data_IF_811490525223
#
_entry.id   IF_811490525223
#
_cell.length_a   1.000
_cell.length_b   1.000
_cell.length_c   1.000
_cell.angle_alpha   90.00
_cell.angle_beta   90.00
_cell.angle_gamma   90.00
#
_symmetry.space_group_name_H-M   'P 1'
#
loop_
_entity.id
_entity.type
_entity.pdbx_description
1 polymer ?
#
# COMPACT_ATOMS: atom_id res chain seq x y z
N UNK A 1 0.08 5.91 13.98
CA UNK A 1 -0.22 4.67 13.18
C UNK A 1 -1.21 3.93 13.43
N UNK A 2 -2.36 4.18 12.63
CA UNK A 2 -3.23 2.56 13.11
C UNK A 2 -3.36 1.21 11.95
N UNK A 3 -3.28 0.38 12.99
CA UNK A 3 -2.98 -0.98 12.51
C UNK A 3 -4.60 -1.09 12.95
N UNK A 4 -4.97 -2.01 11.65
CA UNK A 4 -6.52 -2.47 11.95
C UNK A 4 -6.21 -3.60 11.87
N UNK A 5 -7.08 -4.18 12.45
CA UNK A 5 -7.57 -5.81 12.43
C UNK A 5 -7.72 -6.29 10.89
N UNK A 6 -7.29 -7.21 10.35
CA UNK A 6 -8.33 -7.95 8.80
C UNK A 6 -9.01 -8.86 9.63
N UNK A 7 -10.73 -8.95 9.48
CA UNK A 7 -11.60 -9.56 9.03
C UNK A 7 -11.00 -10.59 8.05
N UNK A 8 -11.36 -12.09 8.53
CA UNK A 8 -11.79 -13.22 7.45
C UNK A 8 -13.51 -13.22 7.47
N UNK A 9 -13.08 -13.57 6.31
CA UNK A 9 -14.55 -13.93 5.26
C UNK A 9 -15.98 -13.97 6.26
N UNK A 10 -15.51 -14.93 7.59
CA UNK A 10 -16.47 -15.56 8.08
C UNK A 10 -16.61 -14.70 9.53
N UNK A 11 -16.25 -13.42 9.89
CA UNK A 11 -16.32 -12.77 11.19
C UNK A 11 -17.31 -11.78 10.62
N UNK A 12 -18.19 -12.10 11.44
CA UNK A 12 -19.53 -11.21 11.70
C UNK A 12 -19.17 -9.68 12.48
N UNK A 13 -19.49 -8.95 11.85
CA UNK A 13 -19.27 -7.15 12.00
C UNK A 13 -20.10 -6.91 13.55
N UNK A 14 -21.62 -7.33 13.40
CA UNK A 14 -22.57 -7.15 13.97
C UNK A 14 -23.26 -6.86 12.85
N UNK A 15 -24.10 -5.48 13.12
CA UNK A 15 -25.32 -5.02 12.74
C UNK A 15 -24.15 -4.36 11.51
N UNK A 16 -24.40 -3.89 10.73
CA UNK A 16 -23.80 -3.00 9.62
C UNK A 16 -23.94 -1.58 9.84
N UNK A 17 -25.03 -1.42 10.44
CA UNK A 17 -25.56 0.41 10.85
C UNK A 17 -24.60 0.87 11.79
N UNK A 18 -23.51 0.40 12.22
CA UNK A 18 -22.62 1.18 13.30
C UNK A 18 -21.10 1.26 12.47
N UNK A 19 -21.29 0.47 11.17
CA UNK A 19 -20.02 0.70 10.59
C UNK A 19 -20.11 1.73 9.34
N UNK A 20 -18.97 2.98 8.44
CA UNK A 20 -18.55 3.55 7.45
C UNK A 20 -17.65 2.16 7.22
N UNK A 21 -17.75 2.10 5.72
CA UNK A 21 -17.13 1.51 4.76
C UNK A 21 -16.55 2.70 3.67
N UNK A 22 -15.17 2.49 3.61
CA UNK A 22 -14.04 3.15 2.98
C UNK A 22 -13.69 2.07 2.20
N UNK A 23 -12.92 3.06 0.61
CA UNK A 23 -11.87 2.27 -0.22
C UNK A 23 -10.21 1.96 0.79
N UNK A 24 -10.08 0.40 0.64
CA UNK A 24 -8.28 0.68 1.11
C UNK A 24 -7.66 0.83 -0.32
N UNK A 25 -7.48 2.09 -0.43
CA UNK A 25 -6.51 2.40 -1.56
C UNK A 25 -4.69 1.61 -1.21
N UNK A 26 -4.51 1.65 -2.10
CA UNK A 26 -2.94 0.92 -2.28
C UNK A 26 -2.26 2.41 -2.74
N UNK A 27 -1.11 2.49 -1.91
CA UNK A 27 -0.11 3.79 -2.07
C UNK A 27 0.34 4.11 -0.99
N UNK A 28 0.74 4.96 -0.35
CA UNK A 28 1.84 5.40 0.94
C UNK A 28 1.03 6.05 1.50
N UNK A 29 0.93 5.85 2.86
CA UNK A 29 0.01 6.64 3.73
C UNK A 29 1.18 7.63 3.99
N UNK A 30 0.45 9.33 4.25
CA UNK A 30 0.66 11.01 4.50
C UNK A 30 -0.06 11.10 5.57
N UNK A 31 0.12 11.70 6.48
CA UNK A 31 0.09 12.68 7.50
C UNK A 31 0.16 14.13 6.64
N UNK A 32 -1.06 14.89 6.23
CA UNK A 32 -0.32 16.16 6.29
C UNK A 32 -0.52 17.24 6.87
N UNK A 33 0.22 18.09 7.30
CA UNK A 33 0.38 18.89 8.96
C UNK A 33 0.16 20.32 7.97
N UNK A 34 -0.63 20.83 7.80
CA UNK A 34 -1.03 22.35 7.40
C UNK A 34 -0.85 23.71 8.69
N UNK A 35 0.16 24.57 8.24
CA UNK A 35 -0.04 25.27 9.73
C UNK A 35 0.10 26.95 8.74
N UNK A 36 -0.63 27.76 9.11
CA UNK A 36 -1.00 29.14 8.01
C UNK A 36 -0.07 28.65 6.85
N UNK A 37 -1.02 28.08 6.24
CA UNK A 37 -0.53 27.88 4.44
C UNK A 37 1.27 27.24 3.75
N UNK A 38 1.44 26.79 5.31
CA UNK A 38 2.87 25.68 4.91
C UNK A 38 2.26 24.23 5.53
N UNK A 39 2.51 23.60 4.12
CA UNK A 39 2.25 21.97 4.41
C UNK A 39 3.55 21.10 5.14
N UNK A 40 3.18 20.41 5.56
CA UNK A 40 4.07 19.28 5.41
C UNK A 40 3.29 18.00 5.70
N UNK A 41 4.04 16.86 4.63
CA UNK A 41 3.85 15.41 4.70
C UNK A 41 4.64 14.87 5.21
N UNK A 42 4.26 14.05 6.42
CA UNK A 42 5.14 13.14 7.28
C UNK A 42 4.64 11.48 6.78
N UNK A 43 5.41 10.44 6.16
CA UNK A 43 5.28 9.20 6.15
C UNK A 43 5.32 8.24 7.38
N UNK A 44 4.44 7.28 7.27
CA UNK A 44 4.38 6.64 8.66
C UNK A 44 5.51 6.67 9.68
N UNK A 45 6.79 6.31 8.95
CA UNK A 45 7.96 6.51 9.57
C UNK A 45 8.45 7.78 10.26
N UNK A 46 7.70 8.83 10.17
CA UNK A 46 7.87 10.12 10.30
C UNK A 46 8.83 11.24 9.53
N UNK A 47 9.15 10.43 8.47
CA UNK A 47 10.17 11.09 7.73
C UNK A 47 9.27 12.22 6.83
N UNK A 48 9.54 13.02 6.66
CA UNK A 48 9.37 14.46 5.36
C UNK A 48 9.71 14.17 4.30
N UNK A 49 8.09 13.94 3.38
CA UNK A 49 7.83 13.83 1.96
C UNK A 49 7.79 14.87 1.28
N UNK A 50 7.31 16.07 1.83
CA UNK A 50 7.00 17.21 1.37
C UNK A 50 7.55 17.76 -0.06
N UNK A 51 9.02 17.84 -0.10
CA UNK A 51 9.22 18.11 -1.31
C UNK A 51 9.38 16.85 -2.40
N UNK A 52 8.98 15.38 -2.09
CA UNK A 52 8.79 14.60 -3.09
C UNK A 52 7.28 14.76 -3.52
N UNK A 53 6.76 15.28 -3.01
CA UNK A 53 5.05 15.50 -3.83
C UNK A 53 4.69 17.06 -3.76
N UNK A 54 5.03 17.86 -4.80
CA UNK A 54 4.45 18.77 -4.74
C UNK A 54 3.41 19.28 -5.16
N UNK A 55 3.12 18.38 -5.87
CA UNK A 55 1.50 18.49 -6.83
C UNK A 55 0.30 18.24 -5.67
N UNK A 56 0.92 17.87 -4.60
CA UNK A 56 -0.08 17.35 -3.48
C UNK A 56 -0.22 18.80 -2.51
N UNK A 57 1.57 19.00 -2.30
CA UNK A 57 1.60 19.95 -0.66
C UNK A 57 0.70 21.56 -1.80
N UNK A 58 1.42 21.90 -2.56
CA UNK A 58 0.94 23.13 -3.35
C UNK A 58 -0.63 23.48 -3.85
N UNK A 59 -1.86 22.19 -4.07
CA UNK A 59 -3.15 22.52 -3.43
C UNK A 59 -3.69 22.74 -2.42
N UNK A 60 -2.48 21.41 -1.28
CA UNK A 60 -3.16 21.64 0.28
C UNK A 60 -3.31 23.37 0.48
N UNK A 61 -2.13 23.70 0.65
CA UNK A 61 -1.28 25.31 0.87
C UNK A 61 -2.45 25.79 0.63
N UNK A 62 -3.67 26.13 -0.35
CA UNK A 62 -4.68 26.68 -0.89
C UNK A 62 -5.87 26.64 0.37
N UNK A 63 -5.53 26.01 1.16
CA UNK A 63 -6.95 25.09 1.87
C UNK A 63 -7.22 26.72 3.08
N UNK A 64 -8.35 27.01 2.71
CA UNK A 64 -8.51 28.55 3.90
C UNK A 64 -8.76 27.71 5.17
N UNK A 65 -7.87 27.49 6.13
CA UNK A 65 -7.81 27.13 7.54
C UNK A 65 -6.50 28.01 8.15
N UNK A 66 -6.65 28.21 9.30
CA UNK A 66 -5.47 28.26 10.30
C UNK A 66 -4.38 27.17 9.95
N UNK A 67 -4.86 26.27 10.96
CA UNK A 67 -4.08 24.72 11.41
C UNK A 67 -4.60 23.70 10.87
N UNK A 68 -4.58 22.20 9.88
CA UNK A 68 -4.88 21.53 10.30
C UNK A 68 -4.33 20.24 10.33
N UNK A 69 -4.57 19.27 10.55
CA UNK A 69 -3.81 17.62 10.60
C UNK A 69 -4.69 16.41 9.93
N UNK A 70 -4.85 16.39 8.70
CA UNK A 70 -5.00 15.08 7.67
C UNK A 70 -4.29 14.14 7.41
N UNK A 71 -5.62 12.98 7.62
CA UNK A 71 -4.49 11.53 7.10
C UNK A 71 -5.08 10.89 6.11
N UNK A 72 -4.37 10.53 5.17
CA UNK A 72 -4.27 9.92 3.49
C UNK A 72 -3.87 8.82 3.57
N UNK A 73 -4.01 8.40 2.18
CA UNK A 73 -3.09 8.03 1.28
C UNK A 73 -2.69 8.44 0.00
N UNK A 74 -1.38 8.55 -0.06
CA UNK A 74 -0.98 8.85 -1.66
C UNK A 74 -1.15 7.81 -2.58
N UNK A 75 -1.79 8.19 -3.74
CA UNK A 75 -1.92 6.89 -4.92
C UNK A 75 -1.20 7.65 -5.69
N UNK A 76 -0.66 6.77 -7.26
CA UNK A 76 -0.82 7.56 -8.88
C UNK A 76 -1.40 6.75 -9.12
N UNK A 77 -2.84 7.28 -10.34
CA UNK A 77 -3.83 6.83 -11.23
C UNK A 77 -3.07 6.49 -12.38
N UNK A 78 -3.44 4.94 -12.90
CA UNK A 78 -3.41 4.70 -14.32
C UNK A 78 -4.42 5.53 -15.51
N UNK A 79 -4.16 5.31 -16.72
CA UNK A 79 -4.83 6.10 -17.64
C UNK A 79 -6.36 5.52 -17.27
N UNK A 80 -6.71 4.59 -17.35
CA UNK A 80 -8.16 4.96 -16.83
C UNK A 80 -8.27 5.26 -15.67
N UNK A 81 -7.68 6.09 -14.47
CA UNK A 81 -8.25 6.21 -13.16
C UNK A 81 -8.11 5.65 -11.86
N UNK A 82 -7.31 4.53 -12.15
CA UNK A 82 -7.64 3.49 -11.47
C UNK A 82 -6.13 3.48 -10.25
N UNK A 83 -5.82 3.34 -9.30
CA UNK A 83 -4.39 2.93 -8.32
C UNK A 83 -3.70 2.16 -8.86
N UNK A 84 -2.76 2.48 -8.95
CA UNK A 84 -1.66 1.26 -9.33
C UNK A 84 -0.35 2.22 -8.43
N UNK A 85 -0.37 1.02 -7.61
CA UNK A 85 1.36 0.92 -6.86
C UNK A 85 2.36 0.86 -7.99
N UNK A 86 2.58 0.37 -8.89
CA UNK A 86 3.92 0.14 -9.80
C UNK A 86 4.31 1.47 -10.17
N UNK A 87 2.76 2.25 -10.50
CA UNK A 87 3.15 3.81 -11.01
C UNK A 87 3.74 4.57 -9.64
N UNK A 88 3.41 4.63 -8.64
CA UNK A 88 3.94 5.16 -7.71
C UNK A 88 5.04 4.80 -7.02
N UNK A 89 5.82 3.69 -7.36
CA UNK A 89 6.80 3.28 -7.04
C UNK A 89 8.24 4.33 -7.54
N UNK A 90 7.81 4.86 -9.07
CA UNK A 90 8.62 6.09 -9.52
C UNK A 90 8.76 7.56 -8.75
N UNK A 91 7.78 7.00 -7.66
CA UNK A 91 7.57 8.49 -7.23
C UNK A 91 8.30 8.51 -5.65
N UNK A 92 8.17 6.90 -5.13
CA UNK A 92 8.69 7.20 -3.92
C UNK A 92 10.24 7.02 -3.60
N UNK A 93 11.00 7.49 -2.66
CA UNK A 93 11.97 8.16 -2.47
C UNK A 93 12.83 9.05 -3.16
N UNK A 94 12.24 10.14 -3.89
CA UNK A 94 12.82 10.69 -4.57
C UNK A 94 12.79 12.57 -3.76
N UNK A 95 14.58 12.47 -4.26
CA UNK A 95 14.62 13.76 -3.70
C UNK A 95 15.46 14.99 -4.19
N UNK A 96 16.03 14.47 -5.87
CA UNK A 96 16.25 15.62 -6.47
C UNK A 96 15.67 16.20 -7.13
N UNK A 97 15.38 17.72 -7.20
CA UNK A 97 14.43 18.60 -7.87
C UNK A 97 14.15 18.05 -8.99
N UNK A 98 15.11 18.10 -9.76
CA UNK A 98 15.26 17.46 -11.78
C UNK A 98 14.22 16.22 -11.53
N UNK A 99 14.16 15.25 -10.70
CA UNK A 99 13.71 13.99 -10.77
C UNK A 99 11.92 14.13 -10.21
N UNK A 100 11.94 14.78 -9.40
CA UNK A 100 10.98 15.12 -8.59
C UNK A 100 9.88 15.73 -10.00
N UNK A 101 10.52 16.44 -10.40
CA UNK A 101 9.67 17.39 -11.32
C UNK A 101 9.07 16.77 -13.02
N UNK A 102 10.60 15.96 -13.17
CA UNK A 102 9.83 15.29 -14.26
C UNK A 102 8.63 13.94 -14.14
N UNK A 103 8.75 13.68 -12.31
CA UNK A 103 8.09 12.35 -11.82
C UNK A 103 6.57 12.92 -11.33
N UNK A 104 6.32 13.92 -11.33
CA UNK A 104 5.09 15.15 -10.77
C UNK A 104 4.79 15.12 -12.54
N UNK A 105 5.23 15.68 -13.30
CA UNK A 105 4.63 15.34 -15.26
C UNK A 105 4.18 14.29 -15.31
N UNK A 106 5.25 13.12 -15.11
CA UNK A 106 4.88 11.84 -15.85
C UNK A 106 3.75 11.11 -14.99
N UNK A 107 3.79 11.00 -13.78
CA UNK A 107 2.82 10.02 -12.25
C UNK A 107 2.56 10.91 -11.38
N UNK A 108 1.75 11.94 -11.90
CA UNK A 108 0.90 12.77 -10.90
C UNK A 108 0.43 12.03 -9.26
N UNK A 109 0.44 11.89 -8.62
CA UNK A 109 -0.20 11.79 -7.29
C UNK A 109 -1.19 12.56 -6.93
N UNK A 110 -1.95 11.87 -6.28
CA UNK A 110 -3.13 12.22 -5.81
C UNK A 110 -2.95 12.29 -3.73
N UNK A 111 -4.07 12.54 -3.25
CA UNK A 111 -3.89 12.34 -1.97
C UNK A 111 -5.53 12.10 -1.77
N UNK A 112 -5.64 10.73 -1.34
CA UNK A 112 -6.87 10.47 -0.59
C UNK A 112 -7.27 11.05 0.80
N UNK A 113 -7.84 11.63 1.22
CA UNK A 113 -7.80 11.83 2.46
C UNK A 113 -9.12 11.16 2.89
N UNK A 114 -8.95 10.48 4.48
CA UNK A 114 -9.92 9.94 4.95
C UNK A 114 -9.96 9.98 6.51
N UNK A 115 -9.02 10.99 7.09
CA UNK A 115 -9.70 11.41 8.30
C UNK A 115 -8.86 13.09 8.73
N UNK A 116 -9.19 13.61 9.37
CA UNK A 116 -9.01 14.69 9.79
C UNK A 116 -8.77 14.70 11.55
N UNK A 117 -7.43 15.03 11.80
CA UNK A 117 -7.12 14.68 13.38
C UNK A 117 -7.00 16.16 14.41
N UNK A 118 -7.08 16.91 13.56
CA UNK A 118 -7.09 18.46 14.43
C UNK A 118 -8.09 19.29 13.49
N UNK A 119 -8.29 20.90 13.24
CA UNK A 119 -8.27 21.49 12.86
C UNK A 119 -8.99 22.93 13.81
N UNK A 120 -7.90 23.62 13.30
CA UNK A 120 -7.44 25.57 13.73
C UNK A 120 -7.62 25.34 15.28
N UNK A 121 -6.26 24.68 15.84
CA UNK A 121 -5.56 24.66 17.03
C UNK A 121 -6.51 23.34 18.03
N UNK A 122 -8.04 22.87 17.55
CA UNK A 122 -8.78 22.43 18.09
C UNK A 122 -8.64 20.31 17.88
N UNK A 123 -8.18 19.40 18.61
CA UNK A 123 -7.97 18.23 18.47
C UNK A 123 -9.24 17.48 18.34
N UNK A 124 -9.03 16.61 17.24
CA UNK A 124 -10.59 16.08 16.66
C UNK A 124 -10.46 14.64 17.18
N UNK A 125 -9.06 13.91 18.02
CA UNK A 125 -8.61 12.55 17.92
C UNK A 125 -9.96 11.88 18.94
N UNK A 126 -10.54 12.62 20.31
CA UNK A 126 -11.49 12.19 20.68
C UNK A 126 -12.86 11.82 20.62
N UNK A 127 -13.05 12.96 19.38
CA UNK A 127 -14.54 12.91 18.28
C UNK A 127 -14.83 11.42 17.68
N UNK A 128 -16.10 11.13 18.23
CA UNK A 128 -16.70 9.99 17.11
C UNK A 128 -16.07 10.28 15.56
N UNK A 129 -15.56 8.74 14.79
CA UNK A 129 -15.09 8.98 13.45
C UNK A 129 -16.52 9.97 12.31
N UNK A 130 -17.88 9.55 13.09
CA UNK A 130 -19.09 10.15 12.11
C UNK A 130 -18.85 11.68 11.81
N UNK A 131 -18.55 12.14 13.27
CA UNK A 131 -17.81 14.03 13.57
C UNK A 131 -16.95 14.15 12.52
N UNK A 132 -15.90 13.65 12.92
CA UNK A 132 -14.25 13.72 12.33
C UNK A 132 -14.91 13.70 10.87
N UNK A 133 -15.46 13.06 10.14
CA UNK A 133 -16.04 12.97 8.89
C UNK A 133 -17.21 14.02 8.13
N UNK A 134 -18.36 14.26 9.28
CA UNK A 134 -18.54 15.63 8.55
C UNK A 134 -18.00 16.74 8.37
N UNK A 135 -16.73 16.74 9.35
CA UNK A 135 -15.62 17.94 9.55
C UNK A 135 -15.43 18.00 8.21
N UNK A 136 -14.31 16.58 7.84
CA UNK A 136 -13.58 16.42 6.93
C UNK A 136 -14.52 16.95 5.69
N UNK A 137 -15.26 16.67 5.32
CA UNK A 137 -16.29 16.63 4.30
C UNK A 137 -16.74 18.19 3.93
N UNK A 138 -16.67 19.03 5.01
CA UNK A 138 -17.04 20.35 5.03
C UNK A 138 -15.48 20.87 4.81
N UNK A 139 -14.41 20.74 4.93
CA UNK A 139 -13.56 21.19 4.37
C UNK A 139 -13.26 21.56 2.52
N UNK A 140 -14.32 21.01 1.93
CA UNK A 140 -14.25 21.62 1.08
C UNK A 140 -13.16 21.25 0.05
N UNK A 141 -11.85 20.51 0.65
CA UNK A 141 -10.89 19.62 -0.03
C UNK A 141 -11.14 19.37 -1.87
N UNK A 142 -11.82 18.75 -2.14
CA UNK A 142 -12.40 18.53 -3.98
C UNK A 142 -11.95 19.62 -4.18
N UNK A 143 -12.61 20.77 -3.98
CA UNK A 143 -12.63 22.43 -4.75
C UNK A 143 -10.97 22.70 -5.09
N UNK A 144 -10.06 21.90 -4.22
CA UNK A 144 -8.55 22.70 -4.18
C UNK A 144 -7.72 21.76 -5.48
N UNK A 145 -8.85 21.13 -6.47
CA UNK A 145 -8.34 20.38 -7.83
C UNK A 145 -8.27 18.64 -7.67
N UNK A 146 -7.68 18.33 -8.78
CA UNK A 146 -7.83 16.83 -8.91
C UNK A 146 -6.45 16.18 -8.26
N UNK A 147 -5.57 16.98 -7.19
CA UNK A 147 -4.96 15.94 -6.80
C UNK A 147 -5.00 15.80 -5.19
N UNK A 148 -5.97 16.44 -4.54
CA UNK A 148 -6.46 15.90 -3.28
C UNK A 148 -7.88 15.93 -3.19
N UNK A 149 -8.75 14.43 -2.50
CA UNK A 149 -9.54 14.28 -2.55
C UNK A 149 -9.83 13.85 -1.14
N UNK A 150 -11.46 13.80 -0.86
CA UNK A 150 -12.20 13.18 0.00
C UNK A 150 -13.74 11.89 -0.75
N UNK A 151 -12.51 11.03 -0.47
CA UNK A 151 -13.34 9.90 -1.23
C UNK A 151 -15.07 9.50 -0.14
N UNK A 152 -15.90 8.89 -1.49
CA UNK A 152 -16.62 8.50 -0.47
C UNK A 152 -17.00 7.74 0.20
N UNK A 153 -17.96 7.37 1.35
CA UNK A 153 -18.48 6.59 2.72
C UNK A 153 -19.63 6.07 1.97
N UNK A 154 -19.46 4.47 2.57
CA UNK A 154 -20.76 3.50 2.57
C UNK A 154 -21.48 3.34 3.71
N UNK A 155 -22.59 4.00 4.25
CA UNK A 155 -22.87 3.58 5.35
C UNK A 155 -23.67 2.61 5.80
N UNK A 156 -23.90 1.88 6.32
CA UNK A 156 -24.52 0.31 6.73
C UNK A 156 -24.39 -0.07 5.28
N UNK A 157 -23.73 -0.21 4.22
CA UNK A 157 -23.62 -0.66 3.14
C UNK A 157 -22.71 -1.38 2.50
N UNK A 158 -21.84 -2.54 3.39
CA UNK A 158 -20.76 -3.35 3.35
C UNK A 158 -20.63 -3.51 1.47
N UNK A 159 -21.56 -4.37 1.23
CA UNK A 159 -22.02 -4.87 -0.31
C UNK A 159 -21.46 -3.66 -1.32
N UNK A 160 -22.31 -2.69 -1.66
CA UNK A 160 -22.02 -1.65 -2.24
C UNK A 160 -20.52 -1.10 -2.13
N UNK A 161 -19.85 -1.05 -1.43
CA UNK A 161 -18.68 -1.01 -1.01
C UNK A 161 -17.57 -1.92 -1.30
N UNK A 162 -17.58 -3.16 -1.71
CA UNK A 162 -16.59 -4.02 -1.77
C UNK A 162 -16.83 -3.86 -3.54
N UNK A 163 -18.50 -4.22 -3.72
CA UNK A 163 -18.20 -4.15 -5.80
C UNK A 163 -17.44 -2.99 -6.28
N UNK A 164 -17.69 -1.93 -5.84
CA UNK A 164 -17.16 -0.31 -5.88
C UNK A 164 -15.28 -0.90 -5.86
N UNK A 165 -14.74 -1.13 -4.98
CA UNK A 165 -13.83 -1.62 -4.74
C UNK A 165 -12.98 -2.88 -5.61
N UNK A 166 -13.92 -3.78 -5.49
CA UNK A 166 -13.92 -4.68 -7.02
C UNK A 166 -13.20 -4.43 -8.34
N UNK A 167 -14.17 -3.13 -8.38
CA UNK A 167 -14.37 -2.66 -10.04
C UNK A 167 -13.38 -1.61 -10.23
N UNK A 168 -12.71 -1.44 -9.18
CA UNK A 168 -11.66 -0.40 -9.06
C UNK A 168 -10.37 -1.58 -9.01
N UNK A 169 -10.16 -2.75 -8.57
CA UNK A 169 -9.42 -3.34 -8.55
C UNK A 169 -8.44 -2.93 -7.71
N UNK A 170 -9.10 -2.28 -6.42
CA UNK A 170 -8.17 -2.22 -5.21
C UNK A 170 -8.41 -3.39 -4.86
N UNK A 171 -7.25 -3.13 -3.24
CA UNK A 171 -7.04 -4.29 -2.18
C UNK A 171 -8.19 -4.67 -1.44
N UNK A 172 -9.17 -3.92 -1.23
CA UNK A 172 -10.59 -4.16 -0.39
C UNK A 172 -10.86 -2.56 0.43
N UNK A 173 -11.69 -3.00 0.95
CA UNK A 173 -12.36 -2.02 1.68
C UNK A 173 -11.73 -1.86 3.46
N UNK A 174 -12.16 -0.60 4.03
CA UNK A 174 -11.74 -0.15 5.16
C UNK A 174 -13.06 -0.11 6.26
N UNK A 175 -13.58 -0.99 6.66
CA UNK A 175 -14.74 -0.02 7.86
C UNK A 175 -14.46 0.46 8.82
N UNK A 176 -15.22 0.91 9.64
CA UNK A 176 -14.65 1.95 10.54
C UNK A 176 -15.63 2.06 11.16
N UNK A 177 -15.63 1.97 12.63
CA UNK A 177 -16.95 2.31 13.40
C UNK A 177 -17.04 3.52 13.66
N UNK A 178 -18.31 3.95 13.85
CA UNK A 178 -18.76 5.64 13.25
C UNK A 178 -18.84 6.26 14.98
N UNK A 179 -18.57 5.29 16.23
CA UNK A 179 -18.81 5.87 17.43
C UNK A 179 -17.34 6.27 17.30
N UNK A 180 -16.32 5.27 16.94
CA UNK A 180 -14.66 4.87 17.33
C UNK A 180 -13.96 6.75 17.42
N UNK A 181 -13.54 6.79 18.30
CA UNK A 181 -12.13 7.63 18.94
C UNK A 181 -11.23 7.78 17.75
N UNK A 182 -10.41 8.42 17.42
CA UNK A 182 -8.95 8.16 16.52
C UNK A 182 -8.09 7.84 17.31
N UNK A 183 -7.27 6.45 17.11
CA UNK A 183 -6.17 6.09 18.30
C UNK A 183 -5.10 5.79 17.70
N UNK A 184 -3.98 6.95 17.20
CA UNK A 184 -2.48 6.98 17.23
C UNK A 184 -2.22 5.91 17.24
N UNK A 185 -1.44 5.11 16.62
CA UNK A 185 -0.07 3.99 16.77
C UNK A 185 -1.20 2.74 17.42
N UNK A 186 -2.45 2.52 17.95
CA UNK A 186 -2.83 1.72 18.14
C UNK A 186 -3.59 0.40 17.13
N UNK A 187 -3.13 -0.56 17.61
CA UNK A 187 -4.47 -1.80 16.67
C UNK A 187 -5.59 -1.42 17.74
N UNK A 188 -6.38 -1.58 17.36
CA UNK A 188 -7.92 -1.92 17.58
C UNK A 188 -9.30 -2.64 16.64
N UNK A 189 -10.07 -2.74 17.07
CA UNK A 189 -11.12 -3.78 16.07
C UNK A 189 -12.14 -2.25 15.84
N UNK A 190 -11.72 -1.03 15.97
CA UNK A 190 -12.70 -0.37 15.18
C UNK A 190 -12.55 0.30 13.80
N UNK A 191 -11.29 0.04 13.51
CA UNK A 191 -11.09 -0.49 11.74
C UNK A 191 -10.64 -1.59 11.29
N UNK A 192 -11.61 -2.10 10.81
CA UNK A 192 -11.17 -3.17 10.00
C UNK A 192 -10.69 -3.29 8.62
N UNK A 193 -9.68 -4.46 8.11
CA UNK A 193 -9.43 -4.32 6.70
C UNK A 193 -10.45 -5.40 6.06
N UNK A 194 -11.23 -5.55 5.21
CA UNK A 194 -11.29 -6.48 4.66
C UNK A 194 -11.17 -6.52 3.09
N UNK A 195 -10.60 -7.64 2.84
CA UNK A 195 -9.60 -7.52 1.58
C UNK A 195 -10.07 -8.05 0.36
N UNK A 196 -10.25 -7.27 -0.43
CA UNK A 196 -10.52 -8.20 -1.86
C UNK A 196 -9.90 -9.56 -2.29
N UNK A 197 -8.57 -9.51 -1.89
CA UNK A 197 -7.29 -10.67 -2.38
C UNK A 197 -6.55 -10.56 -1.01
N UNK A 198 -6.04 -11.81 -1.07
CA UNK A 198 -4.55 -11.84 0.24
C UNK A 198 -3.09 -10.97 -0.61
N UNK A 199 -2.91 -9.85 0.44
CA UNK A 199 -1.44 -9.33 0.26
C UNK A 199 -0.14 -10.03 0.79
N UNK A 200 0.82 -10.02 1.02
CA UNK A 200 1.83 -10.07 1.21
C UNK A 200 3.38 -9.43 1.09
N UNK A 201 3.66 -8.94 1.96
CA UNK A 201 4.96 -8.69 1.69
C UNK A 201 6.20 -9.93 1.75
N UNK A 202 6.72 -10.20 0.43
CA UNK A 202 8.23 -11.19 0.20
C UNK A 202 8.84 -11.00 0.21
N UNK A 203 10.33 -11.85 0.30
CA UNK A 203 11.52 -11.44 0.19
C UNK A 203 11.75 -12.60 -1.08
N UNK A 204 12.71 -11.89 -1.83
CA UNK A 204 12.90 -12.38 -3.26
C UNK A 204 14.46 -12.88 -2.64
N UNK A 205 14.36 -14.63 -2.43
CA UNK A 205 15.38 -15.39 -2.14
C UNK A 205 16.12 -16.11 -3.49
N UNK A 206 15.31 -15.79 -4.84
CA UNK A 206 16.25 -16.46 -6.05
C UNK A 206 15.10 -16.32 -7.46
N UNK A 207 15.33 -16.72 -8.13
CA UNK A 207 14.73 -16.68 -9.71
C UNK A 207 14.71 -17.70 -10.68
N UNK A 208 14.17 -18.10 -11.39
CA UNK A 208 14.06 -19.01 -12.69
C UNK A 208 13.84 -18.56 -14.12
N UNK A 209 14.81 -18.72 -14.88
CA UNK A 209 14.44 -18.13 -16.08
C UNK A 209 13.61 -18.12 -16.91
N UNK A 210 13.42 -17.37 -17.70
CA UNK A 210 11.93 -17.38 -18.87
C UNK A 210 12.26 -18.24 -19.66
N UNK A 211 11.16 -18.34 -20.57
CA UNK A 211 10.92 -19.23 -21.79
C UNK A 211 10.43 -18.18 -22.79
N UNK A 212 10.59 -18.67 -24.20
CA UNK A 212 10.16 -17.56 -25.23
C UNK A 212 10.59 -16.82 -25.39
N UNK A 213 9.75 -15.08 -25.06
CA UNK A 213 9.76 -13.72 -25.25
C UNK A 213 10.83 -13.35 -24.24
N UNK A 214 10.76 -14.07 -23.30
CA UNK A 214 11.51 -14.12 -21.69
C UNK A 214 12.71 -14.96 -21.29
N UNK A 215 13.35 -15.02 -22.26
CA UNK A 215 14.24 -15.96 -22.33
C UNK A 215 15.83 -15.35 -22.08
N UNK A 216 15.87 -13.95 -21.94
CA UNK A 216 16.87 -13.33 -21.52
C UNK A 216 16.82 -12.51 -20.11
N UNK A 217 15.44 -12.89 -19.57
CA UNK A 217 15.20 -12.14 -18.10
C UNK A 217 14.69 -13.48 -17.47
N UNK A 218 14.38 -13.38 -16.22
CA UNK A 218 13.49 -13.98 -15.42
C UNK A 218 12.01 -14.53 -15.78
N UNK A 219 11.37 -16.12 -15.57
CA UNK A 219 10.69 -16.26 -15.73
C UNK A 219 9.03 -15.94 -14.29
N UNK A 220 9.71 -16.89 -13.55
CA UNK A 220 9.48 -16.08 -12.23
C UNK A 220 10.29 -15.75 -10.78
N UNK A 221 10.35 -15.24 -9.65
CA UNK A 221 11.08 -15.01 -9.05
C UNK A 221 10.26 -15.70 -7.17
N UNK A 222 11.79 -16.66 -7.14
CA UNK A 222 11.08 -17.21 -5.75
C UNK A 222 11.46 -17.07 -4.30
N UNK A 223 10.20 -17.17 -3.82
CA UNK A 223 9.84 -15.61 -2.61
C UNK A 223 10.06 -16.80 -1.26
N UNK A 224 10.61 -15.69 -0.37
CA UNK A 224 10.31 -16.42 0.98
C UNK A 224 9.76 -15.44 2.14
N UNK A 225 10.08 -15.72 3.25
CA UNK A 225 9.08 -15.35 4.31
C UNK A 225 10.04 -15.49 5.76
N UNK A 226 10.65 -14.80 6.11
CA UNK A 226 11.71 -15.19 7.78
C UNK A 226 10.62 -15.96 8.54
N UNK A 227 11.52 -16.82 9.23
CA UNK A 227 11.07 -17.54 9.94
C UNK A 227 11.96 -18.28 11.10
N UNK A 228 11.47 -19.20 11.67
CA UNK A 228 12.27 -19.76 12.97
C UNK A 228 13.76 -20.32 12.47
N UNK A 229 13.82 -21.30 11.03
CA UNK A 229 15.11 -21.89 10.85
C UNK A 229 15.42 -21.12 9.52
N UNK A 230 15.43 -19.77 8.89
CA UNK A 230 15.45 -19.08 8.01
C UNK A 230 14.55 -18.12 7.15
N UNK A 231 15.09 -17.86 6.18
CA UNK A 231 14.11 -17.09 5.15
C UNK A 231 12.89 -18.79 4.44
N UNK A 232 11.72 -18.74 4.59
CA UNK A 232 10.81 -20.06 4.12
C UNK A 232 10.38 -19.79 2.97
N UNK A 233 10.63 -20.67 2.03
CA UNK A 233 9.96 -20.61 1.27
C UNK A 233 8.45 -20.66 0.64
N UNK A 234 7.71 -19.79 0.14
CA UNK A 234 6.38 -19.50 0.56
C UNK A 234 5.71 -19.38 -1.14
N UNK A 235 6.36 -19.79 -2.28
CA UNK A 235 6.05 -20.29 -3.64
C UNK A 235 6.87 -18.86 -4.70
N UNK A 236 6.63 -19.56 -5.51
CA UNK A 236 7.07 -18.33 -6.96
C UNK A 236 6.18 -17.22 -7.56
N UNK A 237 6.48 -16.31 -8.22
CA UNK A 237 5.83 -15.67 -8.99
C UNK A 237 6.21 -15.11 -10.51
N UNK A 238 5.57 -15.27 -11.44
CA UNK A 238 5.73 -14.99 -12.37
C UNK A 238 4.87 -14.22 -13.42
N UNK A 239 3.55 -13.23 -12.69
CA UNK A 239 2.65 -12.98 -13.12
C UNK A 239 2.91 -11.25 -12.59
N UNK A 240 2.35 -10.37 -13.38
CA UNK A 240 2.42 -8.69 -12.92
C UNK A 240 3.39 -8.61 -13.10
N UNK A 241 4.41 -8.32 -13.65
CA UNK A 241 5.24 -7.58 -14.43
C UNK A 241 5.14 -7.14 -15.84
N UNK A 242 5.47 -5.62 -15.93
CA UNK A 242 5.77 -5.34 -16.98
C UNK A 242 7.02 -5.31 -17.56
N UNK A 243 7.49 -4.99 -19.40
CA UNK A 243 8.55 -5.28 -19.50
C UNK A 243 9.62 -3.92 -18.60
N UNK A 244 9.39 -2.58 -18.12
CA UNK A 244 10.14 -1.85 -17.19
C UNK A 244 10.48 -2.60 -15.87
N UNK A 245 9.52 -3.21 -14.91
CA UNK A 245 9.16 -3.77 -14.07
C UNK A 245 10.95 -5.03 -14.15
N UNK A 246 10.24 -5.74 -15.34
CA UNK A 246 11.07 -6.96 -15.55
C UNK A 246 12.55 -6.44 -15.73
N UNK A 247 12.82 -5.75 -16.50
CA UNK A 247 14.63 -5.19 -16.63
C UNK A 247 15.16 -4.71 -15.22
N UNK A 248 14.16 -3.98 -14.54
CA UNK A 248 14.77 -3.26 -13.40
C UNK A 248 14.65 -4.29 -12.08
N UNK A 249 14.15 -5.44 -12.21
CA UNK A 249 14.29 -6.62 -10.89
C UNK A 249 15.07 -7.67 -11.58
N UNK A 250 15.48 -7.69 -12.84
CA UNK A 250 16.49 -8.59 -13.04
C UNK A 250 17.89 -7.65 -13.10
N UNK A 251 18.14 -6.29 -12.86
CA UNK A 251 19.42 -5.62 -13.03
C UNK A 251 19.85 -5.65 -11.46
N UNK A 252 18.71 -6.03 -10.95
CA UNK A 252 19.26 -6.29 -8.84
C UNK A 252 19.65 -7.51 -8.76
N UNK A 253 18.84 -8.57 -9.25
CA UNK A 253 19.00 -10.12 -9.04
C UNK A 253 20.31 -10.12 -9.53
N UNK A 254 20.95 -9.77 -10.64
CA UNK A 254 22.19 -10.05 -11.53
C UNK A 254 23.27 -9.45 -9.84
N UNK A 255 22.81 -8.03 -9.59
CA UNK A 255 23.91 -7.60 -8.44
C UNK A 255 23.95 -7.94 -7.09
N UNK A 256 23.07 -9.13 -6.82
CA UNK A 256 22.65 -9.71 -5.73
C UNK A 256 22.72 -11.00 -6.05
N UNK A 257 23.59 -11.51 -7.01
CA UNK A 257 23.87 -13.62 -7.21
C UNK A 257 24.85 -14.18 -6.38
N UNK A 258 23.99 -15.03 -5.78
CA UNK A 258 24.40 -16.00 -4.62
C UNK A 258 24.68 -17.12 -5.28
N UNK A 259 25.64 -17.92 -4.64
CA UNK A 259 26.30 -19.40 -4.99
C UNK A 259 25.33 -20.66 -4.38
N UNK A 260 24.65 -20.24 -3.30
CA UNK A 260 23.86 -21.02 -2.31
C UNK A 260 22.23 -20.27 -2.02
N UNK A 261 21.00 -21.44 -1.79
CA UNK A 261 20.20 -20.94 -1.91
C UNK A 261 20.07 -20.20 -0.06
N UNK A 262 19.16 -18.85 -0.20
CA UNK A 262 18.84 -18.64 1.18
C UNK A 262 17.62 -19.16 1.74
N UNK A 263 16.76 -19.88 0.65
CA UNK A 263 15.73 -20.43 0.93
C UNK A 263 15.81 -21.56 1.32
N UNK A 264 14.33 -21.40 2.96
CA UNK A 264 14.56 -22.90 3.19
C UNK A 264 13.02 -23.54 2.88
N UNK A 265 12.97 -24.94 2.63
CA UNK A 265 12.12 -25.79 1.79
C UNK A 265 11.60 -25.31 0.61
N UNK A 266 12.69 -25.49 -0.68
CA UNK A 266 12.54 -25.28 -1.59
C UNK A 266 12.08 -26.25 -2.35
N UNK A 267 11.12 -27.04 -3.33
CA UNK A 267 10.87 -28.31 -4.07
C UNK A 267 11.95 -27.90 -5.10
N UNK A 268 12.75 -29.45 -5.15
CA UNK A 268 13.14 -29.75 -6.21
C UNK A 268 12.91 -28.94 -7.32
N UNK A 269 11.55 -29.38 -8.13
CA UNK A 269 11.00 -29.15 -9.28
C UNK A 269 11.69 -27.50 -9.19
N UNK A 270 11.26 -26.45 -8.41
CA UNK A 270 11.99 -24.70 -8.43
C UNK A 270 13.17 -24.50 -7.94
N UNK A 271 14.06 -25.73 -7.26
CA UNK A 271 14.86 -25.39 -7.17
C UNK A 271 16.11 -25.70 -8.56
N UNK A 272 15.81 -26.70 -9.52
CA UNK A 272 16.18 -27.39 -10.56
C UNK A 272 17.16 -26.49 -11.46
N UNK A 273 16.59 -25.27 -11.86
CA UNK A 273 17.24 -24.30 -12.81
C UNK A 273 17.12 -23.03 -11.94
N UNK A 274 17.37 -23.01 -10.54
CA UNK A 274 17.22 -21.62 -10.22
C UNK A 274 18.90 -20.96 -9.89
N UNK A 275 18.68 -19.85 -10.18
CA UNK A 275 19.57 -18.74 -9.61
C UNK A 275 19.27 -18.09 -8.60
N UNK A 276 20.09 -18.06 -7.40
CA UNK A 276 20.23 -17.47 -6.17
C UNK A 276 20.40 -16.00 -5.40
N UNK A 277 20.03 -15.34 -4.78
CA UNK A 277 20.13 -14.15 -5.12
C UNK A 277 20.50 -13.85 -2.91
N UNK A 278 20.98 -12.99 -2.67
CA UNK A 278 21.07 -12.56 -1.47
C UNK A 278 19.76 -11.98 -1.19
N UNK A 279 19.45 -12.29 0.27
CA UNK A 279 17.87 -11.80 0.54
C UNK A 279 17.68 -10.72 1.27
N UNK A 280 17.77 -9.46 -0.44
CA UNK A 280 17.89 -8.06 0.39
C UNK A 280 16.61 -7.39 -0.40
N UNK A 281 15.97 -7.97 -1.29
CA UNK A 281 15.12 -7.42 -1.74
C UNK A 281 13.68 -7.34 -1.47
N UNK A 282 12.89 -6.97 -0.87
CA UNK A 282 11.72 -6.99 -0.96
C UNK A 282 10.59 -6.55 -1.76
N UNK A 283 9.69 -7.59 -1.72
CA UNK A 283 8.23 -7.51 -2.59
C UNK A 283 6.97 -7.16 -2.06
N UNK A 284 6.01 -7.04 -2.80
CA UNK A 284 4.44 -7.08 -2.76
C UNK A 284 4.12 -8.34 -3.57
N UNK A 285 3.18 -9.15 -3.09
CA UNK A 285 2.10 -10.03 -3.94
C UNK A 285 0.79 -10.29 -3.56
N UNK A 286 0.13 -10.33 -4.55
CA UNK A 286 -1.57 -10.06 -4.09
C UNK A 286 -1.70 -11.85 -4.50
N UNK A 287 -2.21 -12.75 -3.55
CA UNK A 287 -2.68 -14.35 -3.71
C UNK A 287 -3.96 -14.49 -3.23
N UNK A 288 -4.28 -15.99 -3.77
CA UNK A 288 -5.93 -16.40 -3.66
C UNK A 288 -6.14 -16.78 -2.10
N UNK A 289 -4.96 -17.96 -2.23
CA UNK A 289 -5.35 -18.70 -0.82
C UNK A 289 -3.53 -19.05 -0.30
N UNK A 290 -3.51 -19.94 0.81
CA UNK A 290 -2.40 -20.75 1.16
C UNK A 290 -2.50 -22.26 0.56
N UNK A 291 -1.60 -22.97 0.14
CA UNK A 291 -2.00 -24.19 0.05
C UNK A 291 -1.65 -25.07 1.33
N UNK A 292 -2.08 -26.15 1.84
CA UNK A 292 -1.72 -26.74 2.92
C UNK A 292 -0.04 -26.94 3.36
N UNK A 293 0.67 -26.89 2.39
CA UNK A 293 2.04 -26.64 3.17
C UNK A 293 2.42 -25.43 3.14
N UNK A 294 1.46 -23.79 3.38
CA UNK A 294 1.96 -22.89 3.04
C UNK A 294 2.32 -21.93 2.14
N UNK A 295 1.52 -22.24 0.79
CA UNK A 295 2.50 -21.83 0.12
C UNK A 295 1.48 -20.78 -0.73
N UNK A 296 1.74 -19.64 -1.24
CA UNK A 296 0.42 -19.26 -2.08
C UNK A 296 0.33 -19.49 -3.14
N UNK A 297 -1.07 -19.20 -3.69
CA UNK A 297 -1.34 -19.75 -4.62
C UNK A 297 -2.54 -18.57 -5.76
N UNK A 298 -1.44 -18.89 -6.81
CA UNK A 298 -2.10 -17.64 -8.15
C UNK A 298 -1.09 -16.17 -7.66
N UNK A 299 -0.16 -16.47 -7.30
CA UNK A 299 0.50 -15.14 -6.53
C UNK A 299 1.08 -13.50 -8.04
N UNK A 300 0.70 -13.01 -7.65
CA UNK A 300 0.35 -11.92 -8.56
C UNK A 300 1.50 -10.74 -8.36
N UNK A 301 2.98 -10.23 -8.79
CA UNK A 301 3.73 -9.19 -8.35
C UNK A 301 2.75 -7.99 -8.28
N UNK A 302 2.76 -7.55 -7.18
CA UNK A 302 2.27 -6.16 -7.28
C UNK A 302 3.77 -4.83 -7.14
N UNK A 303 5.03 -5.30 -6.72
CA UNK A 303 5.52 -4.18 -6.68
C UNK A 303 6.84 -4.18 -5.81
N UNK A 304 8.11 -3.98 -6.07
CA UNK A 304 9.44 -3.65 -5.06
C UNK A 304 9.04 -3.08 -3.64
N UNK A 305 9.26 -3.43 -2.63
CA UNK A 305 9.11 -2.57 -1.35
C UNK A 305 10.31 -1.78 -0.98
N UNK A 306 11.28 -1.04 -1.49
CA UNK A 306 12.16 -0.50 -1.33
C UNK A 306 12.14 0.24 0.46
N UNK A 307 11.26 0.56 0.62
CA UNK A 307 10.02 1.15 1.65
C UNK A 307 10.66 0.34 3.00
N UNK A 308 10.73 -1.30 2.50
CA UNK A 308 11.01 -2.49 3.99
C UNK A 308 12.66 -3.09 4.26
N UNK A 309 12.21 -3.39 5.18
CA UNK A 309 13.70 -4.11 5.54
C UNK A 309 13.21 -5.68 5.13
N UNK A 310 14.23 -6.49 4.85
CA UNK A 310 13.71 -7.99 4.65
C UNK A 310 13.99 -8.54 5.84
N UNK A 311 14.11 -7.91 6.93
CA UNK A 311 13.82 -8.36 8.16
C UNK A 311 12.68 -8.19 9.18
N UNK A 312 12.14 -7.18 8.41
CA UNK A 312 10.44 -6.54 9.10
C UNK A 312 9.75 -7.54 8.60
N UNK A 313 10.06 -8.23 7.29
CA UNK A 313 8.95 -8.94 6.83
C UNK A 313 8.13 -10.01 7.51
N UNK A 314 6.93 -9.82 8.01
CA UNK A 314 6.02 -11.14 8.38
C UNK A 314 4.87 -11.21 7.70
N UNK A 315 4.76 -12.94 8.27
CA UNK A 315 3.32 -13.18 7.59
C UNK A 315 2.11 -12.23 8.23
N UNK A 316 1.21 -11.62 7.09
CA UNK A 316 0.28 -10.86 7.29
C UNK A 316 -0.96 -12.31 7.20
N UNK A 317 -0.88 -12.94 8.50
CA UNK A 317 -1.94 -14.13 8.62
C UNK A 317 -3.28 -13.37 8.51
N UNK A 318 -4.23 -14.06 7.82
CA UNK A 318 -5.64 -13.54 7.83
C UNK A 318 -6.55 -13.75 9.72
#
# INVERSE_FOLDING_TARGET
MVASATLDDGEHFGPEEGWAFEMKWDGVRAVAYLVSGRVRLLSRKGRDESAAYPDVTAPLARLEVRDAVLDGEIVVTDASGRPDFGLLQNRINLSRPGDVERATQTWPAQLMVFDVLELDGESLLARPYAERREVLEGLGLDALGERVHVPPVFHGDRQAAQDISQQLRLEGIVAKRTDSPYAPGRRGRTWLKIKNFLTQEVVVGGWRPGNGGRSGTFGSLLMGIPGPEGLTYVGRVGSGFDGAALDDVQRRLDALAEPATPLVGVPREDARDAHWVRPELVGEVTYAELTGPGRMRHPVWRGLRPDKDPAEVVWERP
#
